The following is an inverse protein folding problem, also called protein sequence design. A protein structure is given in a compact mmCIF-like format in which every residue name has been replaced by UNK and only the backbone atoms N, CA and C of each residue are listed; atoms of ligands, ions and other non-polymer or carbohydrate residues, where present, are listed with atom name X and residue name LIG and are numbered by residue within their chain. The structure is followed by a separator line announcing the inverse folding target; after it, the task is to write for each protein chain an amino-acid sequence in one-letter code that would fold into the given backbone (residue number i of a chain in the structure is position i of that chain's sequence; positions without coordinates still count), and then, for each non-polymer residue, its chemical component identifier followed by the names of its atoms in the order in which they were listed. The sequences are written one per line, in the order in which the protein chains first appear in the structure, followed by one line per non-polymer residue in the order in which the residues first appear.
data_IF_024213808457
#
_entry.id   IF_024213808457
#
_cell.length_a   1.000
_cell.length_b   1.000
_cell.length_c   1.000
_cell.angle_alpha   90.00
_cell.angle_beta   90.00
_cell.angle_gamma   90.00
#
_symmetry.space_group_name_H-M   'P 1'
#
loop_
_entity.id
_entity.type
_entity.pdbx_description
1 polymer ?
#
# COMPACT_ATOMS: atom_id res chain seq x y z
N UNK A 1 -18.15 23.51 4.97
CA UNK A 1 -17.04 22.68 4.12
C UNK A 1 -17.08 21.27 4.64
N UNK A 2 -17.47 20.23 3.79
CA UNK A 2 -16.13 18.70 4.01
C UNK A 2 -15.11 18.39 3.48
N UNK A 3 -13.76 18.51 4.61
CA UNK A 3 -12.70 18.38 3.75
C UNK A 3 -12.45 17.04 3.45
N UNK A 4 -11.88 16.94 1.88
CA UNK A 4 -11.37 15.74 1.68
C UNK A 4 -10.32 15.01 2.61
N UNK A 5 -10.24 14.16 2.94
CA UNK A 5 -8.87 13.13 3.55
C UNK A 5 -8.30 12.56 2.37
N UNK A 6 -6.60 13.11 2.21
CA UNK A 6 -5.73 12.85 1.59
C UNK A 6 -4.76 11.52 1.51
N UNK A 7 -5.71 10.60 0.98
CA UNK A 7 -4.84 9.19 1.05
C UNK A 7 -4.12 8.91 -0.01
N UNK A 8 -3.23 8.02 0.33
CA UNK A 8 -1.70 7.50 -0.61
C UNK A 8 -1.67 6.69 -0.72
N UNK A 9 -1.76 5.78 -2.16
CA UNK A 9 -1.23 4.39 -2.36
C UNK A 9 0.19 4.31 -2.25
N UNK A 10 1.14 3.79 -2.29
CA UNK A 10 2.28 3.33 -2.72
C UNK A 10 2.49 2.02 -2.84
N UNK A 11 2.94 1.51 -4.21
CA UNK A 11 3.04 -0.13 -4.51
C UNK A 11 4.94 0.04 -5.27
N UNK A 12 5.24 -1.04 -4.55
CA UNK A 12 6.24 -1.41 -4.61
C UNK A 12 6.75 -2.56 -5.52
N UNK A 13 7.83 -2.96 -5.83
CA UNK A 13 8.50 -3.36 -6.80
C UNK A 13 7.42 -4.50 -7.29
N UNK A 14 7.68 -4.71 -8.74
CA UNK A 14 6.88 -5.65 -10.01
C UNK A 14 5.63 -5.35 -9.89
N UNK A 15 4.92 -4.66 -8.71
CA UNK A 15 3.61 -4.44 -8.94
C UNK A 15 2.94 -3.45 -10.35
N UNK A 16 3.88 -2.80 -10.77
CA UNK A 16 3.54 -2.34 -12.06
C UNK A 16 3.30 -3.38 -13.11
N UNK A 17 3.17 -4.86 -12.86
CA UNK A 17 2.89 -6.10 -13.71
C UNK A 17 1.86 -6.34 -13.26
N UNK A 18 0.98 -6.15 -12.29
CA UNK A 18 -0.24 -6.41 -12.42
C UNK A 18 -1.40 -6.56 -13.14
N UNK A 19 -1.66 -8.04 -13.27
CA UNK A 19 -2.54 -8.34 -14.46
C UNK A 19 -1.60 -9.50 -14.99
N UNK A 20 -0.96 -9.10 -15.21
CA UNK A 20 0.34 -10.09 -16.04
C UNK A 20 1.21 -11.02 -15.89
N UNK A 21 1.90 -10.60 -14.31
CA UNK A 21 2.84 -11.03 -13.41
C UNK A 21 1.68 -12.69 -12.50
N UNK A 22 1.81 -13.37 -12.27
CA UNK A 22 1.38 -14.60 -11.49
C UNK A 22 -0.39 -13.86 -11.49
N UNK A 23 -0.96 -14.38 -12.56
CA UNK A 23 -2.27 -14.26 -12.10
C UNK A 23 -3.52 -14.68 -11.19
N UNK A 24 -2.50 -15.88 -10.56
CA UNK A 24 -3.22 -17.01 -10.02
C UNK A 24 -2.93 -16.71 -8.36
N UNK A 25 -2.28 -15.43 -8.20
CA UNK A 25 -1.94 -14.95 -7.15
C UNK A 25 -2.34 -13.65 -6.77
N UNK A 26 -2.47 -12.69 -8.14
CA UNK A 26 -2.63 -11.28 -8.28
C UNK A 26 -3.10 -10.76 -8.98
N UNK A 27 -3.65 -11.79 -9.26
CA UNK A 27 -5.23 -11.81 -10.17
C UNK A 27 -4.95 -11.13 -11.78
N UNK A 28 -6.35 -10.73 -12.73
CA UNK A 28 -5.57 -10.81 -14.41
C UNK A 28 -6.28 -9.10 -14.53
N UNK A 29 -6.72 -8.05 -13.53
CA UNK A 29 -6.90 -7.11 -13.74
C UNK A 29 -5.31 -6.02 -13.19
N UNK A 30 -5.28 -4.95 -13.92
CA UNK A 30 -3.85 -4.23 -13.80
C UNK A 30 -4.36 -3.04 -12.83
N UNK A 31 -3.58 -2.48 -11.76
CA UNK A 31 -3.56 -1.99 -10.85
C UNK A 31 -4.50 -0.44 -11.70
N UNK A 32 -3.93 -0.01 -12.23
CA UNK A 32 -4.73 1.78 -12.87
C UNK A 32 -6.20 1.51 -12.92
N UNK A 33 -6.60 0.12 -13.39
CA UNK A 33 -8.15 -0.27 -13.79
C UNK A 33 -8.67 -0.53 -12.50
N UNK A 34 -8.28 -1.33 -11.48
CA UNK A 34 -8.63 -1.17 -10.43
C UNK A 34 -8.66 0.18 -9.50
N UNK A 35 -7.85 0.77 -9.65
CA UNK A 35 -7.62 2.52 -9.10
C UNK A 35 -9.10 2.67 -9.62
N UNK A 36 -9.34 2.80 -10.85
CA UNK A 36 -9.90 4.12 -11.61
C UNK A 36 -11.53 3.67 -11.44
N UNK A 37 -12.08 1.93 -10.88
CA UNK A 37 -12.96 1.41 -10.16
C UNK A 37 -13.41 1.75 -9.17
N UNK A 38 -11.79 1.54 -7.94
CA UNK A 38 -12.52 2.08 -6.75
C UNK A 38 -12.22 3.49 -5.97
N UNK A 39 -11.59 4.31 -6.96
CA UNK A 39 -12.53 5.94 -6.99
C UNK A 39 -13.93 6.27 -6.94
N UNK A 40 -14.23 5.40 -7.63
CA UNK A 40 -15.58 5.73 -8.31
C UNK A 40 -16.77 5.14 -7.39
N UNK A 41 -16.67 4.44 -5.96
CA UNK A 41 -17.30 4.06 -5.06
C UNK A 41 -17.52 4.93 -4.13
N UNK A 42 -19.18 4.80 -3.99
CA UNK A 42 -19.66 6.39 -3.12
C UNK A 42 -19.22 5.93 -2.01
N UNK A 43 -18.33 5.01 -1.22
CA UNK A 43 -17.77 4.62 -0.34
C UNK A 43 -16.29 5.64 -0.18
N UNK A 44 -15.70 6.08 -0.81
CA UNK A 44 -14.58 6.68 -0.99
C UNK A 44 -15.19 7.97 -1.99
N UNK A 45 -16.31 8.56 -2.47
CA UNK A 45 -16.37 9.73 -2.58
C UNK A 45 -15.87 10.92 -1.58
N UNK A 46 -15.57 10.53 -0.51
CA UNK A 46 -14.95 11.85 0.53
C UNK A 46 -13.60 11.82 0.55
N UNK A 47 -12.86 11.35 -0.43
CA UNK A 47 -11.44 10.39 -0.49
C UNK A 47 -10.67 11.30 -1.90
N UNK A 48 -9.57 11.99 -1.31
CA UNK A 48 -8.49 12.59 -2.76
C UNK A 48 -7.39 11.12 -2.09
N UNK A 49 -7.32 10.28 -3.17
CA UNK A 49 -6.53 8.93 -3.80
C UNK A 49 -5.61 9.63 -4.86
N UNK A 50 -4.34 9.71 -4.13
CA UNK A 50 -2.91 9.70 -4.76
C UNK A 50 -2.57 8.33 -4.60
N UNK A 51 -1.98 7.98 -6.22
CA UNK A 51 -1.57 7.07 -6.54
C UNK A 51 0.40 6.78 -6.91
N UNK A 52 1.52 6.17 -6.18
CA UNK A 52 2.65 6.12 -6.81
C UNK A 52 2.89 4.42 -6.87
N UNK A 53 3.88 4.25 -7.74
CA UNK A 53 4.60 3.13 -7.96
C UNK A 53 5.76 3.81 -8.05
N UNK A 54 6.86 2.66 -7.51
CA UNK A 54 8.38 2.28 -8.10
C UNK A 54 9.33 0.87 -7.90
N UNK A 55 9.90 0.50 -8.79
CA UNK A 55 10.38 -0.10 -8.13
C UNK A 55 11.98 -0.46 -7.60
N UNK A 56 12.34 0.88 -7.28
CA UNK A 56 13.69 1.30 -6.57
C UNK A 56 13.20 1.75 -5.27
N UNK A 57 14.03 1.26 -4.14
CA UNK A 57 14.02 1.44 -2.13
C UNK A 57 14.28 2.89 -2.31
N UNK A 58 14.87 4.01 -2.98
CA UNK A 58 15.17 4.54 -2.44
C UNK A 58 14.41 5.75 -2.87
N UNK A 59 13.41 5.66 -4.05
CA UNK A 59 12.30 6.43 -4.92
C UNK A 59 11.49 6.13 -3.79
N UNK A 60 10.92 4.97 -3.48
CA UNK A 60 9.80 4.90 -2.19
C UNK A 60 10.08 5.85 -0.74
N UNK A 61 11.58 5.46 -0.69
CA UNK A 61 11.69 6.51 0.70
C UNK A 61 11.75 7.74 0.60
N UNK A 62 11.75 8.11 -0.72
CA UNK A 62 11.37 9.61 -0.98
C UNK A 62 10.50 9.83 -1.08
N UNK A 63 9.43 9.51 -1.85
CA UNK A 63 7.89 9.40 -1.74
C UNK A 63 7.35 9.64 -0.15
N UNK A 64 7.81 8.42 0.67
CA UNK A 64 7.23 8.38 1.98
C UNK A 64 7.37 9.70 2.94
N UNK A 65 8.77 10.51 2.85
CA UNK A 65 9.16 11.36 2.90
C UNK A 65 8.58 13.03 2.72
N UNK A 66 8.58 12.71 1.17
CA UNK A 66 6.94 13.75 0.79
C UNK A 66 5.99 14.26 0.90
N UNK A 67 5.11 13.11 0.93
CA UNK A 67 3.80 12.93 1.42
C UNK A 67 3.82 12.59 2.77
N UNK A 68 4.57 11.97 3.74
CA UNK A 68 4.78 11.88 5.05
C UNK A 68 4.10 12.75 6.19
N UNK A 69 4.25 13.81 5.60
CA UNK A 69 4.04 14.82 6.77
C UNK A 69 2.15 15.50 6.52
N UNK A 70 1.69 14.92 5.48
CA UNK A 70 0.31 16.06 5.03
C UNK A 70 -0.18 14.94 4.83
N UNK A 71 -0.64 13.81 4.42
CA UNK A 71 -0.99 12.88 4.46
C UNK A 71 -2.32 12.57 5.90
N UNK A 72 -3.37 12.01 5.52
CA UNK A 72 -3.92 11.96 6.11
C UNK A 72 -3.87 10.17 6.46
N UNK A 73 -3.35 9.36 5.75
CA UNK A 73 -3.32 7.99 5.37
C UNK A 73 -2.48 7.60 4.25
N UNK A 74 -1.60 6.41 5.12
CA UNK A 74 -1.14 5.91 3.43
C UNK A 74 -0.64 4.28 3.37
N UNK A 75 -1.38 3.96 2.44
CA UNK A 75 -1.42 2.39 2.11
C UNK A 75 -0.32 2.00 1.38
N UNK A 76 0.51 1.05 1.65
CA UNK A 76 1.98 0.85 1.55
C UNK A 76 1.82 -0.59 0.78
N UNK A 77 2.02 -1.54 0.18
CA UNK A 77 2.80 -2.41 -0.01
C UNK A 77 3.83 -2.37 -0.99
N UNK A 78 5.02 -2.57 -0.12
CA UNK A 78 6.03 -2.05 -0.18
C UNK A 78 6.78 -3.44 -1.15
N UNK A 79 5.84 -4.89 -1.77
CA UNK A 79 6.40 -5.64 -2.55
C UNK A 79 7.42 -6.61 -1.58
N UNK A 80 8.01 -6.83 -2.49
CA UNK A 80 9.86 -8.07 -2.02
C UNK A 80 10.55 -7.04 -0.82
N UNK A 81 10.51 -5.69 -0.78
CA UNK A 81 10.76 -4.90 0.20
C UNK A 81 10.41 -4.99 1.66
N UNK A 82 9.42 -5.28 1.70
CA UNK A 82 8.83 -5.67 2.73
C UNK A 82 10.22 -6.93 3.94
N UNK A 83 10.19 -7.52 2.88
CA UNK A 83 11.22 -8.51 3.86
C UNK A 83 12.52 -8.22 4.07
N UNK A 84 12.67 -7.13 3.32
CA UNK A 84 14.64 -6.89 3.66
C UNK A 84 14.50 -5.42 3.81
N UNK A 85 13.78 -4.25 3.88
CA UNK A 85 14.13 -3.07 3.38
C UNK A 85 13.87 -2.30 4.92
N UNK A 86 15.37 -2.35 5.78
CA UNK A 86 15.14 -1.56 7.24
C UNK A 86 15.34 -0.26 6.70
N UNK A 87 15.85 0.20 5.39
CA UNK A 87 15.48 1.92 4.53
C UNK A 87 13.98 2.43 5.05
N UNK A 88 13.00 1.10 4.63
CA UNK A 88 11.52 1.63 4.83
C UNK A 88 11.23 1.90 5.65
N UNK A 89 11.13 0.77 6.76
CA UNK A 89 11.13 0.87 8.09
C UNK A 89 11.41 1.89 8.98
N UNK A 90 12.83 2.62 8.40
CA UNK A 90 13.19 3.69 9.04
C UNK A 90 12.01 4.71 8.83
N UNK A 91 11.79 5.33 7.56
CA UNK A 91 11.33 6.41 6.87
C UNK A 91 9.88 6.10 7.26
N UNK A 92 9.15 5.42 7.48
CA UNK A 92 7.74 4.68 8.30
C UNK A 92 8.08 5.59 9.58
N UNK A 93 9.11 5.11 10.01
CA UNK A 93 8.94 5.79 11.55
C UNK A 93 9.42 7.28 11.73
N UNK A 94 10.53 8.00 10.56
CA UNK A 94 10.55 9.47 10.58
C UNK A 94 9.40 10.24 10.34
N UNK A 95 8.22 9.74 9.56
CA UNK A 95 7.24 10.38 8.98
C UNK A 95 6.08 10.34 10.16
N UNK A 96 4.81 11.20 9.77
CA UNK A 96 3.38 11.74 11.08
C UNK A 96 2.64 11.20 10.52
N UNK A 97 2.56 11.03 9.24
CA UNK A 97 1.21 10.21 8.79
C UNK A 97 1.09 8.96 8.65
N UNK A 98 0.37 8.28 9.07
CA UNK A 98 -0.17 7.02 9.39
C UNK A 98 0.19 5.91 8.52
N UNK A 99 0.22 4.70 8.49
CA UNK A 99 0.62 3.86 7.22
C UNK A 99 0.41 2.38 7.96
N UNK A 100 -0.26 2.10 6.81
CA UNK A 100 -1.19 0.75 6.87
C UNK A 100 -0.29 -0.06 5.54
N UNK A 101 0.12 -1.36 6.35
CA UNK A 101 0.84 -2.01 5.90
C UNK A 101 0.04 -3.20 4.77
N UNK A 102 0.09 -3.27 3.50
CA UNK A 102 -0.89 -4.19 2.83
C UNK A 102 -0.46 -4.63 1.67
N UNK A 103 -0.81 -6.38 1.31
CA UNK A 103 -0.56 -7.07 0.51
C UNK A 103 -1.79 -8.04 0.22
N UNK A 104 -1.82 -8.15 -1.75
CA UNK A 104 -2.50 -8.76 -1.51
C UNK A 104 -2.55 -10.18 -1.35
N UNK A 105 -1.24 -10.82 -1.53
CA UNK A 105 -2.04 -12.40 -1.10
C UNK A 105 -1.73 -13.01 0.27
N UNK A 106 -1.90 -13.88 0.44
CA UNK A 106 -1.89 -14.22 1.88
C UNK A 106 -0.36 -14.79 2.15
N UNK A 107 0.53 -13.72 2.43
CA UNK A 107 2.17 -13.90 2.72
C UNK A 107 2.37 -15.05 3.91
N UNK A 108 1.73 -15.32 4.69
CA UNK A 108 2.12 -16.92 5.59
C UNK A 108 1.98 -17.86 4.83
N UNK A 109 1.31 -17.97 3.86
CA UNK A 109 1.13 -19.34 2.79
C UNK A 109 2.07 -19.63 1.82
N UNK A 110 2.66 -18.18 1.68
CA UNK A 110 3.73 -18.36 0.50
C UNK A 110 5.28 -18.97 1.58
N UNK A 111 6.42 -18.55 0.42
CA UNK A 111 7.91 -19.36 1.08
C UNK A 111 7.74 -18.35 2.28
N UNK A 112 8.67 -19.08 3.41
CA UNK A 112 9.05 -18.96 4.71
C UNK A 112 9.80 -17.75 4.61
N UNK A 113 10.63 -16.75 3.80
CA UNK A 113 11.56 -15.79 4.06
C UNK A 113 10.61 -14.36 3.35
N UNK A 114 9.31 -14.90 3.20
CA UNK A 114 8.44 -13.95 2.93
C UNK A 114 6.90 -13.78 4.25
N UNK A 115 7.28 -14.52 4.88
CA UNK A 115 6.50 -14.41 6.24
C UNK A 115 6.78 -12.89 7.40
N UNK A 116 8.24 -12.74 6.82
CA UNK A 116 8.57 -11.87 8.19
C UNK A 116 8.41 -10.42 7.44
N UNK A 117 7.98 -9.25 8.13
CA UNK A 117 7.79 -7.97 7.82
C UNK A 117 8.60 -7.43 8.55
N UNK A 118 9.86 -6.25 8.38
CA UNK A 118 10.28 -5.68 8.73
C UNK A 118 9.66 -3.87 9.12
N UNK A 119 8.10 -4.08 8.38
CA UNK A 119 7.57 -2.92 7.99
C UNK A 119 6.20 -2.86 9.13
N UNK A 120 5.65 -4.23 9.73
CA UNK A 120 4.39 -3.99 10.52
C UNK A 120 5.14 -3.72 11.31
N UNK A 121 5.69 -3.84 12.21
CA UNK A 121 6.36 -3.22 14.11
C UNK A 121 6.00 -1.76 13.70
N UNK A 122 6.59 -1.28 12.68
CA UNK A 122 6.41 0.29 12.36
C UNK A 122 5.04 0.82 11.63
N UNK A 123 4.09 0.33 10.91
CA UNK A 123 2.73 0.65 10.59
C UNK A 123 1.55 0.43 11.74
N UNK A 124 0.95 1.26 11.37
CA UNK A 124 -0.51 1.47 12.00
C UNK A 124 -0.75 -0.22 12.48
N UNK A 125 -0.89 -0.87 11.29
CA UNK A 125 -1.77 -1.76 10.81
C UNK A 125 -0.90 -2.98 9.74
N UNK A 126 -1.69 -4.17 9.35
CA UNK A 126 -1.29 -4.82 8.34
C UNK A 126 -2.46 -5.43 7.99
N UNK A 127 -2.98 -5.36 6.84
CA UNK A 127 -3.66 -6.42 5.97
C UNK A 127 -2.94 -7.39 5.13
N UNK A 128 -3.57 -8.17 4.94
CA UNK A 128 -2.88 -9.21 3.91
C UNK A 128 -3.71 -10.21 3.17
N UNK A 129 -4.08 -10.92 2.05
CA UNK A 129 -4.89 -12.04 2.03
C UNK A 129 -6.26 -11.82 1.19
N UNK A 130 -6.61 -10.58 0.89
CA UNK A 130 -7.66 -10.16 0.53
C UNK A 130 -7.79 -9.84 -1.01
N UNK A 131 -6.79 -10.13 -1.76
CA UNK A 131 -6.64 -9.81 -2.82
C UNK A 131 -6.72 -8.48 -2.72
N UNK A 132 -6.94 -7.28 -4.15
CA UNK A 132 -7.20 -6.05 -4.37
C UNK A 132 -7.52 -5.63 -2.98
N UNK A 133 -8.71 -6.59 -2.89
CA UNK A 133 -9.95 -5.92 -1.54
C UNK A 133 -9.04 -5.52 -0.47
N UNK A 134 -7.92 -5.87 0.13
CA UNK A 134 -6.75 -5.41 1.11
C UNK A 134 -6.66 -3.74 0.43
N UNK A 135 -6.23 -3.15 -0.38
CA UNK A 135 -5.97 -2.35 -0.79
C UNK A 135 -7.51 -1.27 -0.07
N UNK A 136 -8.59 -1.78 -0.22
CA UNK A 136 -10.11 -0.57 -0.08
C UNK A 136 -9.88 -1.12 1.71
N UNK A 137 -9.70 -2.29 2.27
CA UNK A 137 -9.62 -2.11 3.59
C UNK A 137 -8.92 -1.44 4.18
N UNK A 138 -7.88 -0.93 3.79
CA UNK A 138 -6.53 -0.46 3.73
C UNK A 138 -7.14 1.05 4.26
N UNK A 139 -7.76 1.62 3.06
CA UNK A 139 -8.22 2.96 3.31
C UNK A 139 -9.64 2.73 4.38
N UNK A 140 -10.51 2.27 4.36
CA UNK A 140 -11.17 2.25 5.02
C UNK A 140 -10.91 2.27 6.43
N UNK A 141 -10.03 1.47 6.95
CA UNK A 141 -9.27 1.76 8.24
C UNK A 141 -9.31 3.16 9.05
N UNK A 142 -8.43 4.58 7.97
CA UNK A 142 -8.24 5.33 8.04
C UNK A 142 -10.09 6.56 8.47
N UNK A 143 -11.54 6.05 7.96
CA UNK A 143 -12.40 6.46 8.68
C UNK A 143 -13.30 5.93 9.49
N UNK A 144 -12.68 4.77 10.41
CA UNK A 144 -12.99 3.88 11.20
C UNK A 144 -12.49 5.29 12.59
#
# INVERSE_FOLDING_TARGET
MILQKKISIINGPNLNLLGKREPELYGTINFIDYLNKLKRKKIFSNMEITYFQSNHEGKIIDILHNIGFQSDGIVLNAGAYTHTSLGIADAIKSISSPVIEVHISNIHSRESFRKKSFLSSVCKGTIFGFGLKSYELGIISFSL
#
